data_IF_475035759883
#
_entry.id   IF_475035759883
#
_cell.length_a   1.000
_cell.length_b   1.000
_cell.length_c   1.000
_cell.angle_alpha   90.00
_cell.angle_beta   90.00
_cell.angle_gamma   90.00
#
_symmetry.space_group_name_H-M   'P 1'
#
loop_
_entity.id
_entity.type
_entity.pdbx_description
1 polymer ?
#
# COMPACT_ATOMS: atom_id res chain seq x y z
N UNK A 1 -17.31 -35.66 12.89
CA UNK A 1 -17.62 -35.63 11.94
C UNK A 1 -16.82 -34.18 10.89
N UNK A 2 -16.75 -34.65 9.78
CA UNK A 2 -16.15 -33.83 9.14
C UNK A 2 -17.89 -32.69 8.11
N UNK A 3 -17.06 -31.40 7.81
CA UNK A 3 -17.49 -30.74 7.01
C UNK A 3 -17.08 -30.51 5.58
N UNK A 4 -17.93 -30.77 4.35
CA UNK A 4 -17.55 -30.45 3.26
C UNK A 4 -17.25 -28.99 2.73
N UNK A 5 -16.30 -28.63 2.30
CA UNK A 5 -16.19 -26.98 1.90
C UNK A 5 -16.77 -26.60 1.56
N UNK A 6 -17.73 -26.83 0.78
CA UNK A 6 -18.79 -25.90 0.29
C UNK A 6 -19.71 -25.82 1.18
N UNK A 7 -19.73 -26.63 2.25
CA UNK A 7 -20.92 -26.48 2.73
C UNK A 7 -20.73 -25.19 4.53
N UNK A 8 -19.22 -24.27 4.03
CA UNK A 8 -19.08 -23.68 4.78
C UNK A 8 -20.17 -22.41 5.61
N UNK A 9 -21.12 -22.11 5.02
CA UNK A 9 -22.18 -21.36 5.04
C UNK A 9 -23.38 -21.89 6.33
N UNK A 10 -22.64 -22.94 6.75
CA UNK A 10 -23.60 -23.62 7.60
C UNK A 10 -23.14 -23.67 9.16
N UNK A 11 -21.64 -23.29 9.29
CA UNK A 11 -20.93 -23.11 10.06
C UNK A 11 -20.93 -21.57 10.32
N UNK A 12 -21.22 -20.56 9.75
CA UNK A 12 -20.74 -18.67 9.29
C UNK A 12 -21.71 -18.32 11.16
N UNK A 13 -22.41 -18.57 11.28
CA UNK A 13 -23.57 -18.36 12.35
C UNK A 13 -22.44 -18.53 13.85
N UNK A 14 -22.20 -19.89 13.94
CA UNK A 14 -21.44 -20.44 15.00
C UNK A 14 -20.13 -19.90 15.02
N UNK A 15 -19.45 -19.56 13.79
CA UNK A 15 -18.20 -18.86 13.63
C UNK A 15 -18.32 -17.56 13.93
N UNK A 16 -19.32 -16.64 13.95
CA UNK A 16 -19.34 -15.57 14.06
C UNK A 16 -19.74 -15.03 15.50
N UNK A 17 -20.86 -16.06 16.05
CA UNK A 17 -21.09 -15.88 17.37
C UNK A 17 -19.43 -16.12 18.43
N UNK A 18 -18.80 -17.38 17.94
CA UNK A 18 -17.93 -17.57 18.84
C UNK A 18 -16.84 -16.40 18.63
N UNK A 19 -16.85 -15.69 17.41
CA UNK A 19 -15.24 -14.54 17.33
C UNK A 19 -16.08 -13.00 18.03
N UNK A 20 -17.58 -12.92 18.13
CA UNK A 20 -17.71 -11.72 18.76
C UNK A 20 -18.13 -11.83 20.17
N UNK A 21 -17.74 -13.23 21.17
CA UNK A 21 -17.84 -13.37 22.32
C UNK A 21 -16.73 -13.69 22.95
N UNK A 22 -15.73 -13.59 22.14
CA UNK A 22 -14.24 -14.33 21.90
C UNK A 22 -13.74 -12.75 22.50
N UNK A 23 -13.24 -12.36 24.24
CA UNK A 23 -12.02 -11.44 24.53
C UNK A 23 -11.22 -11.36 23.60
N UNK A 24 -10.42 -10.42 22.81
CA UNK A 24 -10.07 -9.65 22.20
C UNK A 24 -8.73 -8.75 23.08
N UNK A 25 -7.11 -9.63 22.94
CA UNK A 25 -6.20 -8.33 23.83
C UNK A 25 -5.93 -6.54 22.81
N UNK A 26 -6.37 -6.35 21.76
CA UNK A 26 -6.55 -4.89 21.33
C UNK A 26 -7.92 -4.48 21.73
N UNK A 27 -8.98 -5.29 22.47
CA UNK A 27 -9.76 -4.51 23.15
C UNK A 27 -9.76 -4.58 24.65
N UNK A 28 -8.38 -4.98 25.13
CA UNK A 28 -7.88 -4.69 26.72
C UNK A 28 -8.81 -5.94 27.46
N UNK A 29 -8.72 -7.12 26.58
CA UNK A 29 -9.21 -8.47 26.86
C UNK A 29 -10.85 -8.51 26.95
N UNK A 30 -11.66 -7.55 26.18
CA UNK A 30 -13.17 -7.38 26.28
C UNK A 30 -13.23 -8.00 25.02
N UNK A 31 -14.48 -8.40 25.06
CA UNK A 31 -15.00 -9.69 23.88
C UNK A 31 -15.55 -8.47 22.98
N UNK A 32 -15.61 -8.48 21.52
CA UNK A 32 -16.55 -7.52 20.93
C UNK A 32 -17.81 -6.91 21.42
N UNK A 33 -18.73 -8.04 21.48
CA UNK A 33 -20.50 -8.37 21.60
C UNK A 33 -20.73 -6.94 22.72
N UNK A 34 -19.38 -7.07 23.80
CA UNK A 34 -19.25 -6.74 25.28
C UNK A 34 -18.87 -5.24 25.07
N UNK A 35 -18.03 -5.13 23.94
CA UNK A 35 -16.88 -3.55 24.23
C UNK A 35 -18.31 -2.81 22.87
N UNK A 36 -19.44 -3.46 21.78
CA UNK A 36 -20.15 -2.53 21.01
C UNK A 36 -21.38 -2.60 21.62
N UNK A 37 -22.09 -3.28 22.09
CA UNK A 37 -22.93 -3.42 22.61
C UNK A 37 -23.22 -3.05 24.17
N UNK A 38 -22.45 -3.56 25.17
CA UNK A 38 -22.33 -3.47 26.69
C UNK A 38 -22.90 -4.64 27.27
N UNK A 39 -23.27 -5.64 26.18
CA UNK A 39 -23.41 -6.89 26.46
C UNK A 39 -22.62 -7.70 27.02
N UNK A 40 -23.17 -8.47 28.26
CA UNK A 40 -22.13 -9.40 28.90
C UNK A 40 -21.75 -10.77 27.88
N UNK A 41 -20.62 -10.96 27.55
CA UNK A 41 -20.16 -12.32 26.70
C UNK A 41 -20.68 -13.48 27.20
N UNK A 42 -21.19 -14.42 26.56
CA UNK A 42 -21.93 -15.95 26.75
C UNK A 42 -20.64 -16.52 26.04
N UNK A 43 -20.08 -17.60 26.86
CA UNK A 43 -19.74 -18.76 25.97
C UNK A 43 -21.00 -19.79 25.74
N UNK A 44 -20.93 -20.24 24.79
CA UNK A 44 -21.66 -21.32 24.01
C UNK A 44 -21.31 -22.39 24.43
N UNK A 45 -20.48 -22.58 25.43
CA UNK A 45 -20.26 -24.17 26.37
C UNK A 45 -20.85 -24.19 27.68
N UNK A 46 -21.42 -23.21 28.69
CA UNK A 46 -21.97 -23.15 29.61
C UNK A 46 -22.39 -24.25 30.10
N UNK A 47 -22.52 -25.63 29.79
CA UNK A 47 -22.82 -26.73 30.37
C UNK A 47 -23.51 -27.83 29.25
N UNK A 48 -23.36 -29.05 29.65
CA UNK A 48 -23.80 -30.40 29.18
C UNK A 48 -25.11 -30.99 29.83
N UNK A 49 -26.31 -31.61 28.92
CA UNK A 49 -27.17 -31.93 30.08
C UNK A 49 -26.46 -33.62 28.94
N UNK A 50 -26.85 -34.50 30.10
CA UNK A 50 -26.64 -35.74 30.51
C UNK A 50 -27.94 -36.53 29.60
N UNK A 51 -27.98 -36.75 28.59
CA UNK A 51 -28.89 -37.45 27.69
C UNK A 51 -30.01 -38.06 28.00
N UNK A 52 -29.68 -39.23 29.11
CA UNK A 52 -30.06 -40.18 30.15
C UNK A 52 -30.84 -39.99 31.11
N UNK A 53 -29.74 -39.13 32.01
CA UNK A 53 -30.02 -38.54 33.48
C UNK A 53 -30.71 -36.95 33.86
N UNK A 54 -31.13 -36.48 32.63
CA UNK A 54 -31.35 -35.05 32.29
C UNK A 54 -30.45 -34.36 33.09
N UNK A 55 -29.73 -34.59 33.43
CA UNK A 55 -28.16 -33.79 34.52
C UNK A 55 -27.82 -32.85 33.78
N UNK A 56 -28.13 -31.52 34.09
CA UNK A 56 -27.18 -30.45 33.96
C UNK A 56 -25.89 -30.70 34.38
N UNK A 57 -24.46 -30.70 33.88
CA UNK A 57 -23.91 -30.65 34.08
C UNK A 57 -22.71 -29.25 33.76
N UNK A 58 -22.49 -28.52 34.92
CA UNK A 58 -22.18 -27.09 34.43
C UNK A 58 -20.60 -27.30 34.62
N UNK A 59 -20.63 -26.52 34.00
CA UNK A 59 -18.54 -26.87 33.41
C UNK A 59 -18.27 -25.80 34.06
N UNK A 60 -18.73 -25.33 35.47
CA UNK A 60 -17.57 -24.03 36.08
C UNK A 60 -16.32 -24.03 36.97
N UNK A 61 -15.85 -25.59 36.98
CA UNK A 61 -14.54 -25.99 36.98
C UNK A 61 -13.44 -25.92 35.93
N UNK A 62 -14.08 -25.72 34.45
CA UNK A 62 -13.83 -25.85 33.09
C UNK A 62 -13.19 -24.58 32.82
N UNK A 63 -14.24 -23.27 32.92
CA UNK A 63 -13.72 -22.01 32.91
C UNK A 63 -12.54 -22.10 33.77
N UNK A 64 -11.90 -22.51 35.03
CA UNK A 64 -10.91 -21.85 35.75
C UNK A 64 -9.57 -22.99 35.01
N UNK A 65 -9.79 -23.86 34.96
CA UNK A 65 -8.58 -24.26 34.13
C UNK A 65 -8.40 -23.94 32.61
N UNK A 66 -9.42 -23.71 31.91
CA UNK A 66 -9.31 -23.20 30.69
C UNK A 66 -8.98 -22.00 30.99
N UNK A 67 -9.00 -21.46 31.73
CA UNK A 67 -8.42 -19.76 32.31
C UNK A 67 -6.90 -20.08 32.41
N UNK A 68 -6.74 -20.94 33.33
CA UNK A 68 -5.15 -21.12 33.51
C UNK A 68 -3.92 -21.57 32.18
N UNK A 69 -4.89 -22.74 31.25
CA UNK A 69 -3.93 -22.97 30.28
C UNK A 69 -3.88 -21.91 29.18
N UNK A 70 -4.62 -21.16 28.87
CA UNK A 70 -4.86 -19.98 27.64
C UNK A 70 -4.25 -19.29 28.69
N UNK A 71 -4.13 -18.84 30.07
CA UNK A 71 -2.95 -18.00 30.50
C UNK A 71 -1.22 -18.60 30.14
N UNK A 72 -1.10 -20.00 30.84
CA UNK A 72 0.32 -20.44 30.09
C UNK A 72 0.23 -20.65 28.59
N UNK A 73 -0.59 -20.49 27.43
CA UNK A 73 -0.35 -21.04 26.27
C UNK A 73 -0.36 -19.19 25.64
N UNK A 74 -0.84 -17.80 26.54
CA UNK A 74 -0.52 -16.52 26.44
C UNK A 74 0.69 -16.04 26.42
N UNK A 75 1.27 -16.41 27.36
CA UNK A 75 2.58 -16.02 27.90
C UNK A 75 3.47 -16.89 27.43
N UNK A 76 3.26 -18.48 26.49
CA UNK A 76 4.21 -18.74 25.56
C UNK A 76 4.36 -18.22 24.31
N UNK A 77 3.54 -18.03 23.91
CA UNK A 77 2.96 -17.37 22.29
C UNK A 77 3.78 -15.53 22.53
N UNK A 78 3.54 -14.83 23.80
CA UNK A 78 3.62 -13.73 23.77
C UNK A 78 5.46 -13.56 23.91
N UNK A 79 5.95 -15.04 24.49
CA UNK A 79 7.76 -14.83 24.44
C UNK A 79 7.90 -15.01 23.14
N UNK A 80 7.16 -16.17 22.27
CA UNK A 80 7.42 -16.37 21.09
C UNK A 80 7.39 -15.05 19.90
N UNK A 81 6.68 -14.42 20.32
CA UNK A 81 6.13 -12.76 19.55
C UNK A 81 7.45 -11.88 19.67
N UNK A 82 7.50 -12.20 20.94
CA UNK A 82 8.94 -11.12 21.28
C UNK A 82 10.35 -11.56 20.94
N UNK A 83 10.86 -13.13 20.74
CA UNK A 83 11.76 -13.85 20.63
C UNK A 83 11.68 -13.66 18.53
N UNK A 84 10.81 -13.48 18.20
CA UNK A 84 10.07 -13.25 16.53
C UNK A 84 10.72 -12.02 16.36
N UNK A 85 9.74 -10.35 16.70
CA UNK A 85 10.21 -9.44 16.66
C UNK A 85 11.43 -9.04 17.34
N UNK A 86 12.31 -9.37 18.07
CA UNK A 86 13.82 -9.29 18.37
C UNK A 86 14.45 -9.90 17.39
N UNK A 87 14.00 -11.20 16.70
CA UNK A 87 15.05 -11.65 15.40
C UNK A 87 14.81 -11.00 14.29
N UNK A 88 13.67 -11.14 13.97
CA UNK A 88 12.79 -9.91 12.61
C UNK A 88 13.71 -8.51 12.78
N UNK A 89 13.40 -8.04 13.91
CA UNK A 89 14.38 -6.64 14.08
C UNK A 89 15.83 -6.61 13.90
N UNK A 90 16.61 -7.90 14.12
CA UNK A 90 17.65 -7.97 14.25
C UNK A 90 17.92 -8.08 12.36
N UNK A 91 17.42 -9.06 12.01
CA UNK A 91 17.62 -9.63 10.53
C UNK A 91 17.22 -8.07 9.52
N UNK A 92 16.27 -7.22 9.88
CA UNK A 92 15.94 -6.30 8.83
C UNK A 92 16.82 -5.22 9.11
N UNK A 93 17.43 -4.93 10.57
CA UNK A 93 18.93 -4.28 11.11
C UNK A 93 20.47 -4.44 9.89
N UNK A 94 20.25 -5.97 9.90
CA UNK A 94 21.40 -6.61 9.24
C UNK A 94 21.13 -6.30 7.75
N UNK A 95 20.16 -6.66 7.16
CA UNK A 95 19.63 -6.57 5.81
C UNK A 95 19.98 -4.69 5.35
N UNK A 96 19.66 -3.87 6.12
CA UNK A 96 19.92 -2.39 6.10
C UNK A 96 20.97 -1.98 6.20
N UNK A 97 21.79 -2.78 7.16
CA UNK A 97 23.10 -2.18 7.11
C UNK A 97 24.20 -2.82 5.94
N UNK A 98 23.76 -3.85 5.58
CA UNK A 98 23.91 -4.94 3.95
C UNK A 98 23.66 -3.86 2.55
N UNK A 99 22.73 -3.47 2.38
CA UNK A 99 21.85 -2.18 1.70
C UNK A 99 22.82 -0.96 1.84
N UNK A 100 22.81 -0.59 2.91
CA UNK A 100 23.96 0.71 3.56
C UNK A 100 25.38 0.80 2.47
N UNK A 101 25.70 -0.77 2.94
CA UNK A 101 27.03 -0.75 2.18
C UNK A 101 26.94 -0.58 0.58
N UNK A 102 25.51 -1.25 0.11
CA UNK A 102 26.08 -1.03 -1.62
C UNK A 102 26.31 0.43 -2.04
N UNK A 103 26.63 0.71 -2.87
CA UNK A 103 27.10 2.22 -3.45
C UNK A 103 25.67 2.75 -3.98
N UNK A 104 25.36 1.75 -4.27
CA UNK A 104 24.44 1.81 -5.40
C UNK A 104 23.14 2.19 -4.97
N UNK A 105 22.85 1.88 -3.74
CA UNK A 105 21.37 1.66 -3.03
C UNK A 105 21.89 2.81 -1.58
N UNK A 106 21.72 4.30 -2.45
CA UNK A 106 21.22 5.18 -1.49
C UNK A 106 19.47 5.66 -1.57
N UNK A 107 18.84 5.50 -0.63
CA UNK A 107 17.60 6.09 -0.66
C UNK A 107 17.69 7.69 -1.04
N UNK A 108 17.16 8.19 -1.95
CA UNK A 108 17.38 9.70 -2.61
C UNK A 108 17.05 10.64 -1.35
N UNK A 109 17.86 11.51 -0.79
CA UNK A 109 16.76 12.15 0.08
C UNK A 109 16.48 13.20 -0.07
N UNK A 110 15.26 13.52 -0.39
CA UNK A 110 14.62 14.94 -0.98
C UNK A 110 14.36 16.27 0.04
N UNK A 111 14.58 17.02 -0.21
CA UNK A 111 14.86 18.52 1.05
C UNK A 111 13.52 19.24 -0.05
N UNK A 112 12.53 20.19 1.16
CA UNK A 112 11.23 20.83 0.63
C UNK A 112 12.48 21.75 -0.76
N UNK A 113 11.45 21.97 -1.55
CA UNK A 113 11.82 22.65 -2.59
C UNK A 113 12.65 22.26 -3.82
N UNK A 114 13.15 20.62 -3.42
CA UNK A 114 13.97 19.93 -4.85
C UNK A 114 12.88 19.82 -5.65
N UNK A 115 13.32 19.91 -6.96
CA UNK A 115 12.77 19.13 -8.27
C UNK A 115 12.92 17.91 -8.44
N UNK A 116 11.92 16.62 -8.60
CA UNK A 116 11.95 15.40 -8.89
C UNK A 116 10.90 15.01 -9.90
N UNK A 117 11.26 14.03 -10.29
CA UNK A 117 10.37 13.02 -11.65
C UNK A 117 9.84 12.23 -11.11
N UNK A 118 8.39 12.27 -11.46
CA UNK A 118 7.51 11.16 -10.95
C UNK A 118 7.53 9.89 -11.69
N UNK A 119 8.08 8.74 -11.19
CA UNK A 119 7.42 7.64 -12.05
C UNK A 119 5.88 6.35 -12.23
N UNK A 120 5.58 6.96 -12.63
CA UNK A 120 3.89 6.20 -13.26
C UNK A 120 3.97 4.99 -13.72
N UNK A 121 3.56 4.19 -13.13
CA UNK A 121 3.50 2.32 -13.50
C UNK A 121 2.43 3.03 -15.51
N UNK A 122 3.51 2.28 -16.15
CA UNK A 122 2.56 2.21 -17.41
C UNK A 122 2.20 0.56 -17.89
N UNK A 123 1.11 0.05 -18.45
CA UNK A 123 1.28 -1.40 -18.30
C UNK A 123 1.65 -1.48 -20.10
N UNK A 124 2.91 -2.09 -20.59
CA UNK A 124 3.48 -2.89 -21.10
C UNK A 124 2.44 -4.17 -21.42
N UNK A 125 2.97 -4.86 -22.86
CA UNK A 125 1.94 -6.32 -22.88
C UNK A 125 1.97 -7.61 -21.68
N UNK A 126 3.47 -7.41 -21.37
CA UNK A 126 3.98 -8.31 -21.01
C UNK A 126 4.89 -7.76 -19.39
N UNK A 127 4.84 -6.49 -19.10
CA UNK A 127 5.52 -6.20 -18.10
C UNK A 127 5.13 -4.70 -17.86
N UNK A 128 4.83 -4.38 -16.37
CA UNK A 128 4.90 -2.89 -15.75
C UNK A 128 6.41 -3.12 -16.22
N UNK A 129 6.14 -1.24 -17.21
CA UNK A 129 7.12 -0.30 -16.80
C UNK A 129 7.22 1.11 -15.96
N UNK A 130 8.09 1.57 -15.87
CA UNK A 130 7.79 2.90 -14.98
C UNK A 130 8.34 4.13 -16.12
N UNK A 131 7.24 4.61 -16.61
CA UNK A 131 7.64 6.15 -17.07
C UNK A 131 7.70 7.37 -16.13
N UNK A 132 8.80 8.19 -16.22
CA UNK A 132 9.34 8.92 -15.51
C UNK A 132 8.75 10.15 -16.01
N UNK A 133 7.64 11.15 -15.13
CA UNK A 133 7.43 12.23 -15.74
C UNK A 133 7.90 13.22 -14.97
N UNK A 134 7.72 14.51 -15.53
CA UNK A 134 7.70 15.95 -15.39
C UNK A 134 9.13 16.39 -14.11
N UNK A 135 9.05 17.64 -14.18
CA UNK A 135 9.81 18.06 -12.87
C UNK A 135 8.44 18.47 -12.42
N UNK A 136 8.69 18.27 -11.12
CA UNK A 136 7.40 18.32 -10.10
C UNK A 136 8.64 19.10 -8.34
N UNK A 137 7.80 20.09 -7.71
CA UNK A 137 8.80 20.54 -6.59
C UNK A 137 7.77 19.94 -5.51
N UNK A 138 9.04 18.87 -4.77
CA UNK A 138 8.62 18.66 -3.50
C UNK A 138 8.32 19.47 -2.47
N UNK A 139 7.07 19.19 -1.83
CA UNK A 139 6.20 20.39 -1.02
C UNK A 139 6.41 20.04 0.45
N UNK A 140 5.93 20.82 1.94
CA UNK A 140 6.50 20.54 2.90
C UNK A 140 5.57 18.30 3.19
N UNK A 141 6.59 17.72 3.84
CA UNK A 141 5.78 16.73 4.51
C UNK A 141 6.53 16.32 5.59
N UNK A 142 5.93 15.59 6.20
CA UNK A 142 6.65 15.11 7.66
C UNK A 142 6.80 13.22 7.74
N UNK A 143 7.33 12.70 6.81
CA UNK A 143 7.62 11.57 6.46
C UNK A 143 8.52 11.18 5.27
N UNK A 144 10.06 10.70 5.23
CA UNK A 144 11.03 10.61 4.89
C UNK A 144 10.53 9.85 3.49
N UNK A 145 9.38 8.90 4.03
CA UNK A 145 8.86 7.83 2.68
C UNK A 145 7.87 7.79 1.57
N UNK A 146 7.24 9.05 2.35
CA UNK A 146 5.66 9.35 1.54
C UNK A 146 6.21 10.94 1.42
N UNK A 147 6.15 11.10 0.31
CA UNK A 147 6.34 12.67 -0.24
C UNK A 147 5.41 13.44 -0.93
N UNK A 148 4.99 14.32 -0.65
CA UNK A 148 4.09 15.33 -1.22
C UNK A 148 4.97 16.03 -2.51
N UNK A 149 4.11 16.00 -3.78
CA UNK A 149 4.82 16.80 -5.17
C UNK A 149 4.07 17.70 -5.35
N UNK A 150 4.70 18.78 -5.85
CA UNK A 150 3.30 20.14 -6.67
C UNK A 150 3.87 20.11 -7.93
N UNK A 151 2.93 19.80 -8.88
CA UNK A 151 3.53 20.75 -10.43
C UNK A 151 3.80 21.74 -10.36
N UNK A 152 4.24 22.55 -11.67
CA UNK A 152 5.12 23.46 -11.62
C UNK A 152 4.29 24.84 -12.60
N UNK A 153 2.93 23.93 -12.71
CA UNK A 153 2.24 25.42 -13.95
C UNK A 153 0.76 25.25 -13.13
N UNK A 154 -0.15 26.21 -12.78
CA UNK A 154 -1.58 26.27 -13.04
C UNK A 154 -1.87 25.14 -13.59
N UNK A 155 -3.05 24.36 -12.29
CA UNK A 155 -3.26 24.76 -11.31
C UNK A 155 -2.72 24.31 -10.10
N UNK A 156 -1.33 23.91 -10.00
CA UNK A 156 -0.56 23.88 -8.89
C UNK A 156 -0.95 22.34 -8.34
N UNK A 157 -1.57 21.13 -9.09
CA UNK A 157 -1.88 20.38 -8.24
C UNK A 157 -0.61 19.27 -7.34
N UNK A 158 -1.18 19.18 -6.00
CA UNK A 158 -0.19 18.54 -5.37
C UNK A 158 -0.95 17.29 -5.28
N UNK A 159 -0.02 15.72 -5.26
CA UNK A 159 -0.14 14.17 -4.88
C UNK A 159 1.04 13.70 -4.17
N UNK A 160 0.67 12.66 -3.60
CA UNK A 160 1.56 12.11 -2.51
C UNK A 160 1.91 10.83 -2.66
N UNK A 161 2.92 10.64 -2.95
CA UNK A 161 3.70 9.34 -3.53
C UNK A 161 4.98 8.80 -2.51
N UNK A 162 5.37 7.51 -2.40
CA UNK A 162 5.92 6.98 -1.90
C UNK A 162 7.59 7.13 -2.40
N UNK A 163 8.40 7.62 -1.61
CA UNK A 163 10.46 8.08 -2.48
C UNK A 163 10.80 7.35 -3.12
N UNK A 164 10.56 6.04 -3.49
CA UNK A 164 10.95 5.25 -4.72
C UNK A 164 10.26 5.18 -5.79
N UNK A 165 8.89 6.36 -5.99
CA UNK A 165 8.16 6.41 -7.43
C UNK A 165 9.13 7.77 -7.75
N UNK A 166 10.11 8.34 -6.92
CA UNK A 166 10.39 9.44 -7.03
C UNK A 166 11.90 9.39 -7.37
N UNK A 167 12.53 10.28 -8.77
CA UNK A 167 13.91 10.07 -9.35
C UNK A 167 14.60 12.01 -9.04
N UNK A 168 15.35 11.99 -8.30
CA UNK A 168 16.07 13.84 -8.54
C UNK A 168 16.16 14.43 -9.67
N UNK A 169 15.52 15.05 -10.37
CA UNK A 169 16.03 16.29 -11.38
C UNK A 169 16.92 16.99 -10.95
N UNK A 170 18.00 16.90 -11.81
CA UNK A 170 19.00 17.89 -12.26
C UNK A 170 19.08 18.09 -13.68
N UNK A 171 19.47 19.59 -13.71
CA UNK A 171 19.86 20.30 -14.68
C UNK A 171 21.19 20.13 -16.06
N UNK A 172 22.47 19.59 -15.13
CA UNK A 172 23.40 19.02 -15.38
C UNK A 172 22.98 17.89 -16.67
N UNK A 173 21.82 17.28 -17.01
CA UNK A 173 21.95 16.25 -17.65
C UNK A 173 20.51 16.67 -19.11
N UNK A 174 20.32 18.30 -19.31
CA UNK A 174 19.46 18.41 -19.83
C UNK A 174 20.62 18.90 -21.27
N UNK A 175 20.74 18.26 -22.17
CA UNK A 175 20.84 18.51 -23.36
C UNK A 175 18.96 19.37 -23.79
N UNK A 176 19.40 20.85 -24.03
CA UNK A 176 18.07 21.38 -24.19
C UNK A 176 17.99 21.59 -25.68
N UNK A 177 16.81 21.01 -26.02
CA UNK A 177 16.25 20.38 -27.69
C UNK A 177 14.82 21.25 -27.47
N UNK A 178 14.18 21.20 -28.07
CA UNK A 178 12.76 22.02 -28.18
C UNK A 178 11.60 20.61 -27.86
N UNK A 179 11.89 19.88 -27.85
CA UNK A 179 11.17 18.68 -27.29
C UNK A 179 11.23 18.57 -25.77
N UNK A 180 11.87 19.65 -25.15
CA UNK A 180 11.38 20.19 -23.78
C UNK A 180 10.44 21.03 -23.21
N UNK A 181 10.06 21.84 -24.36
CA UNK A 181 9.36 23.22 -24.08
C UNK A 181 8.17 21.85 -24.24
N UNK A 182 7.86 21.12 -25.45
CA UNK A 182 6.36 20.53 -25.70
C UNK A 182 6.28 19.83 -24.99
N UNK A 183 7.49 18.85 -23.85
CA UNK A 183 7.18 18.12 -22.62
C UNK A 183 6.74 18.93 -21.60
N UNK A 184 6.56 19.75 -21.49
CA UNK A 184 6.18 20.98 -20.16
C UNK A 184 5.19 21.02 -20.58
N UNK A 185 5.05 21.10 -22.01
CA UNK A 185 3.38 21.48 -22.22
C UNK A 185 2.29 20.54 -22.07
N UNK A 186 2.99 18.86 -22.05
CA UNK A 186 2.52 17.68 -22.17
C UNK A 186 1.71 17.37 -20.80
N UNK A 187 0.49 17.56 -20.76
CA UNK A 187 -0.37 17.04 -19.82
C UNK A 187 -0.50 16.19 -19.16
N UNK A 188 -0.71 15.63 -18.13
CA UNK A 188 -0.95 14.33 -17.70
C UNK A 188 -1.95 13.44 -18.63
N UNK A 189 -1.97 13.51 -19.42
CA UNK A 189 -3.23 12.56 -20.33
C UNK A 189 -2.36 12.78 -21.68
N UNK A 190 -1.92 11.02 -21.85
CA UNK A 190 -0.83 10.69 -23.01
C UNK A 190 -2.00 10.83 -24.87
N UNK A 191 -0.77 11.55 -25.12
CA UNK A 191 -1.41 11.24 -26.31
C UNK A 191 0.43 10.89 -27.35
N UNK A 192 0.26 10.08 -28.60
CA UNK A 192 1.59 9.84 -28.96
C UNK A 192 0.87 10.59 -30.54
N UNK A 193 2.03 11.59 -30.95
CA UNK A 193 1.61 12.07 -32.44
C UNK A 193 3.31 11.89 -32.92
N UNK A 194 3.01 10.93 -33.54
CA UNK A 194 4.17 10.06 -34.02
C UNK A 194 3.88 11.15 -35.92
N UNK A 195 4.69 11.86 -35.76
CA UNK A 195 5.29 12.46 -37.45
C UNK A 195 6.37 12.50 -37.74
N UNK A 196 7.03 11.19 -38.77
CA UNK A 196 8.12 11.22 -39.28
C UNK A 196 7.89 12.55 -40.43
N UNK A 197 8.82 13.28 -40.47
CA UNK A 197 8.85 14.57 -41.19
C UNK A 197 10.41 14.26 -41.23
N UNK A 198 11.07 13.35 -42.54
CA UNK A 198 12.03 13.04 -43.65
C UNK A 198 12.28 14.70 -44.20
N UNK A 199 13.51 15.07 -44.10
CA UNK A 199 14.21 16.35 -44.54
C UNK A 199 14.87 15.78 -45.49
N UNK A 200 14.54 15.99 -47.13
CA UNK A 200 15.41 15.85 -48.01
C UNK A 200 15.67 17.58 -48.66
N UNK A 201 16.87 17.89 -48.72
CA UNK A 201 17.45 18.97 -49.07
C UNK A 201 17.95 18.98 -50.39
N UNK A 202 17.30 19.81 -51.33
CA UNK A 202 17.54 20.42 -52.24
C UNK A 202 16.55 20.77 -53.25
N UNK A 203 17.10 22.15 -53.28
CA UNK A 203 16.52 23.16 -54.46
C UNK A 203 15.45 23.50 -54.61
N UNK A 204 15.20 25.01 -54.36
CA UNK A 204 14.53 26.06 -55.29
C UNK A 204 13.19 26.77 -55.61
N UNK A 205 12.19 27.43 -55.33
CA UNK A 205 11.54 27.54 -56.06
C UNK A 205 10.41 28.14 -54.63
N UNK A 206 9.71 29.84 -54.16
CA UNK A 206 8.90 30.14 -54.09
C UNK A 206 7.24 29.87 -53.35
N UNK A 207 7.20 30.33 -51.99
CA UNK A 207 6.04 30.71 -51.18
C UNK A 207 5.09 29.75 -51.80
N UNK A 208 4.20 28.70 -50.77
CA UNK A 208 2.60 29.09 -50.58
C UNK A 208 2.25 28.63 -49.07
N UNK A 209 1.69 29.42 -48.08
CA UNK A 209 1.11 29.25 -46.96
C UNK A 209 -0.53 28.66 -47.66
N UNK A 210 -0.60 27.50 -47.03
CA UNK A 210 -2.17 26.99 -46.85
C UNK A 210 -3.16 26.61 -45.40
N UNK A 211 -3.33 27.76 -44.93
CA UNK A 211 -3.82 26.99 -43.64
C UNK A 211 -4.85 26.79 -44.13
N UNK A 212 -5.52 25.58 -43.50
CA UNK A 212 -6.48 24.61 -43.62
C UNK A 212 -7.02 24.46 -41.87
N UNK A 213 -7.90 25.03 -41.30
CA UNK A 213 -8.44 25.31 -40.20
C UNK A 213 -9.87 23.98 -41.21
N UNK A 214 -9.61 22.69 -40.16
CA UNK A 214 -11.40 22.16 -39.73
C UNK A 214 -11.54 21.75 -38.68
N UNK A 215 -12.27 22.77 -38.11
CA UNK A 215 -12.74 22.02 -37.14
C UNK A 215 -13.96 21.06 -37.28
N UNK A 216 -14.27 19.89 -36.68
CA UNK A 216 -15.57 19.28 -36.56
C UNK A 216 -15.87 18.99 -34.85
N UNK A 217 -16.76 19.41 -35.06
CA UNK A 217 -17.40 19.19 -33.63
C UNK A 217 -17.37 18.17 -32.26
#
# INVERSE_FOLDING_TARGET
>A
MKLRPDEWHRVLALVQSALNHQPADRLGGVAPVTAFQGLPSTTPLAGFIHPRTKKVLTVDWLSKARQTHMDALRQAMENMHHDVVARSEKLRQQARGRRKKKAHVRLAKFALGDFVLLGKIIKFPNKLALNWKGPYRVSPVDSDYVIEVQQLVEPFRTSVHHASRLKVFSNAALDVTNDLVDYAVFRDEGLFVAHEVEFDQRRGGSEQVIDNLHLYA
#
